data_IF_549420321310
#
_entry.id   IF_549420321310
#
_cell.length_a   1.000
_cell.length_b   1.000
_cell.length_c   1.000
_cell.angle_alpha   90.00
_cell.angle_beta   90.00
_cell.angle_gamma   90.00
#
_symmetry.space_group_name_H-M   'P 1'
#
loop_
_entity.id
_entity.type
_entity.pdbx_description
1 polymer ?
#
# COMPACT_ATOMS: atom_id res chain seq x y z
N UNK A 1 -3.61 -12.35 10.07
CA UNK A 1 -3.29 -11.03 11.19
C UNK A 1 -2.63 -10.88 11.58
N UNK A 2 -1.94 -12.29 12.54
CA UNK A 2 -0.91 -12.07 13.87
C UNK A 2 0.22 -11.01 13.59
N UNK A 3 0.53 -11.32 12.44
CA UNK A 3 2.24 -10.39 12.15
C UNK A 3 2.05 -9.35 12.63
N UNK A 4 0.78 -8.27 11.71
CA UNK A 4 0.47 -6.93 12.15
C UNK A 4 0.44 -6.52 13.56
N UNK A 5 -0.41 -7.43 14.45
CA UNK A 5 -0.29 -7.30 15.97
C UNK A 5 0.74 -7.22 16.70
N UNK A 6 2.04 -8.14 15.94
CA UNK A 6 3.11 -8.72 16.74
C UNK A 6 4.02 -7.12 16.48
N UNK A 7 3.64 -6.57 15.18
CA UNK A 7 4.37 -5.73 14.56
C UNK A 7 3.80 -4.45 15.58
N UNK A 8 2.81 -3.95 16.21
CA UNK A 8 2.58 -2.66 17.08
C UNK A 8 2.54 -3.32 18.56
N UNK A 9 2.90 -4.90 19.37
CA UNK A 9 3.40 -5.28 20.01
C UNK A 9 4.96 -4.84 20.44
N UNK A 10 5.26 -5.18 18.77
CA UNK A 10 7.11 -4.85 18.81
C UNK A 10 7.27 -3.74 19.01
N UNK A 11 6.67 -2.73 18.45
CA UNK A 11 6.93 -1.10 18.94
C UNK A 11 6.68 -0.60 19.81
N UNK A 12 5.57 -1.08 20.18
CA UNK A 12 4.98 -0.54 22.08
C UNK A 12 6.04 -1.15 23.48
N UNK A 13 6.65 -2.39 23.06
CA UNK A 13 8.04 -2.76 23.88
C UNK A 13 9.25 -2.12 23.78
N UNK A 14 9.57 -2.19 22.35
CA UNK A 14 11.29 -1.84 22.12
C UNK A 14 11.44 -0.40 21.34
N UNK A 15 9.94 0.32 21.19
CA UNK A 15 9.94 1.18 20.56
C UNK A 15 10.71 2.79 21.30
N UNK A 16 11.64 3.47 20.88
CA UNK A 16 12.07 5.02 21.27
C UNK A 16 10.52 5.84 20.98
N UNK A 17 10.51 6.78 22.22
CA UNK A 17 10.51 7.94 22.04
C UNK A 17 11.07 9.19 20.76
N UNK A 18 10.15 9.71 20.17
CA UNK A 18 10.75 10.29 18.94
C UNK A 18 9.59 11.50 19.20
N UNK A 19 10.42 12.96 18.66
CA UNK A 19 9.45 14.25 18.22
C UNK A 19 9.38 13.76 16.64
N UNK A 20 8.32 14.41 16.52
CA UNK A 20 7.77 14.59 14.50
C UNK A 20 7.80 15.72 14.35
N UNK A 21 7.20 15.87 13.09
CA UNK A 21 6.98 17.42 11.84
C UNK A 21 5.74 17.71 12.58
N UNK A 22 5.03 17.02 13.26
CA UNK A 22 3.46 17.54 13.87
C UNK A 22 3.49 17.80 14.75
N UNK A 23 4.36 17.35 16.08
CA UNK A 23 4.62 17.64 17.26
C UNK A 23 3.65 16.95 17.50
N UNK A 24 3.06 15.97 17.31
CA UNK A 24 2.22 14.61 18.32
C UNK A 24 3.03 13.60 18.94
N UNK A 25 4.22 13.58 18.48
CA UNK A 25 5.42 12.73 19.28
C UNK A 25 4.91 11.55 18.71
N UNK A 26 5.66 10.30 18.82
CA UNK A 26 5.82 8.99 17.91
C UNK A 26 6.58 7.75 18.91
N UNK A 27 6.28 6.35 18.85
CA UNK A 27 7.27 5.75 19.57
C UNK A 27 7.88 4.89 18.07
N UNK A 28 8.27 4.48 18.15
CA UNK A 28 9.26 4.04 16.87
C UNK A 28 10.17 3.32 17.15
N UNK A 29 10.20 2.14 16.02
CA UNK A 29 11.40 1.17 15.47
C UNK A 29 12.16 1.57 14.29
N UNK A 30 13.28 1.44 13.84
CA UNK A 30 13.39 1.58 12.38
C UNK A 30 14.35 -0.34 11.81
N UNK A 31 13.63 -0.45 11.27
CA UNK A 31 13.43 -1.72 10.71
C UNK A 31 12.95 -3.08 11.23
N UNK A 32 11.67 -3.29 10.20
CA UNK A 32 11.05 -4.36 10.96
C UNK A 32 10.35 -5.08 9.10
N UNK A 33 10.05 -6.30 9.27
CA UNK A 33 9.26 -6.95 8.20
C UNK A 33 8.10 -7.62 8.07
N UNK A 34 6.89 -7.82 7.94
CA UNK A 34 5.66 -8.87 7.48
C UNK A 34 6.01 -9.42 6.41
N UNK A 35 5.39 -10.62 6.30
CA UNK A 35 4.79 -11.65 5.78
C UNK A 35 3.86 -12.19 5.80
N UNK A 36 3.01 -11.96 4.16
CA UNK A 36 1.38 -12.42 4.14
C UNK A 36 1.52 -13.57 3.05
N UNK A 37 1.12 -14.82 3.37
CA UNK A 37 0.51 -15.36 2.26
C UNK A 37 -0.08 -15.56 1.71
N UNK A 38 -0.55 -14.75 0.33
CA UNK A 38 -1.86 -14.73 -0.44
C UNK A 38 -2.63 -15.54 -0.50
N UNK A 39 -2.25 -17.17 -0.77
CA UNK A 39 -3.03 -18.44 -0.59
C UNK A 39 -3.43 -18.68 0.35
N UNK A 40 -3.15 -18.17 2.15
CA UNK A 40 -4.05 -18.37 3.11
C UNK A 40 -5.40 -17.34 3.06
N UNK A 41 -5.41 -16.50 2.33
CA UNK A 41 -6.37 -15.22 1.87
C UNK A 41 -6.23 -13.89 2.03
N UNK A 42 -6.68 -12.89 1.63
CA UNK A 42 -6.26 -11.36 1.68
C UNK A 42 -6.15 -10.97 2.98
N UNK A 43 -5.14 -10.43 2.89
CA UNK A 43 -4.44 -9.97 4.42
C UNK A 43 -4.92 -8.42 4.57
N UNK A 44 -6.37 -8.21 4.62
CA UNK A 44 -7.46 -7.35 5.95
C UNK A 44 -7.33 -7.49 6.34
N UNK A 45 -7.12 -6.26 7.37
CA UNK A 45 -7.03 -6.45 8.74
C UNK A 45 -8.38 -6.95 9.51
N UNK A 46 -8.89 -7.39 10.46
CA UNK A 46 -9.99 -7.65 10.56
C UNK A 46 -10.37 -7.41 12.39
N UNK A 47 -9.04 -7.13 13.14
CA UNK A 47 -9.21 -6.79 14.45
C UNK A 47 -9.95 -4.99 14.42
N UNK A 48 -10.12 -4.05 13.32
CA UNK A 48 -10.48 -3.04 12.98
C UNK A 48 -11.65 -3.17 11.87
N UNK A 49 -12.66 -2.46 11.40
CA UNK A 49 -13.14 -2.51 10.08
C UNK A 49 -12.17 -1.42 9.09
N UNK A 50 -11.97 -1.65 7.79
CA UNK A 50 -11.56 -0.93 7.33
C UNK A 50 -12.62 -0.34 6.03
N UNK A 51 -11.81 0.57 5.35
CA UNK A 51 -12.21 1.00 3.98
C UNK A 51 -12.20 0.99 3.25
N UNK A 52 -12.46 -0.78 2.41
CA UNK A 52 -12.08 -1.40 1.18
C UNK A 52 -11.90 -0.46 -0.05
N UNK A 53 -13.49 0.15 -0.09
CA UNK A 53 -13.49 1.25 -1.25
C UNK A 53 -12.15 2.05 -1.70
N UNK A 54 -12.05 2.89 -0.59
CA UNK A 54 -10.69 3.47 -0.50
C UNK A 54 -9.84 3.07 -0.81
N UNK A 55 -9.54 1.68 -0.44
CA UNK A 55 -7.82 1.40 -0.99
C UNK A 55 -8.00 0.82 -2.17
N UNK A 56 -9.15 0.15 -2.83
CA UNK A 56 -9.35 -0.34 -4.25
C UNK A 56 -9.21 1.41 -5.57
N UNK A 57 -9.99 2.31 -4.99
CA UNK A 57 -10.17 3.45 -5.81
C UNK A 57 -8.43 3.84 -5.95
N UNK A 58 -7.90 4.00 -4.77
CA UNK A 58 -6.68 4.77 -4.88
C UNK A 58 -5.43 4.09 -5.74
N UNK A 59 -5.34 2.47 -5.33
CA UNK A 59 -4.82 1.64 -6.18
C UNK A 59 -4.91 1.71 -7.95
N UNK A 60 -6.37 1.97 -8.41
CA UNK A 60 -6.37 2.28 -9.17
C UNK A 60 -6.19 3.59 -10.06
N UNK A 61 -5.99 4.94 -8.88
CA UNK A 61 -5.76 5.99 -9.42
C UNK A 61 -4.12 6.31 -9.47
N UNK A 62 -3.41 4.81 -8.69
CA UNK A 62 -1.93 5.35 -8.90
C UNK A 62 -1.87 4.33 -10.28
N UNK A 63 -2.43 3.29 -10.96
CA UNK A 63 -2.44 2.90 -11.92
C UNK A 63 -2.84 3.40 -13.23
N UNK A 64 -3.62 4.02 -12.80
CA UNK A 64 -3.73 5.62 -14.23
C UNK A 64 -2.74 6.58 -14.12
N UNK A 65 -1.98 6.91 -12.84
CA UNK A 65 -1.09 8.04 -13.25
C UNK A 65 -1.17 9.04 -13.15
N UNK A 66 -2.86 9.20 -12.64
CA UNK A 66 -3.17 10.41 -12.01
C UNK A 66 -2.49 10.78 -10.78
N UNK A 67 -2.31 12.20 -10.80
CA UNK A 67 -1.71 12.73 -9.30
C UNK A 67 -3.49 14.19 -8.69
N UNK A 68 -4.23 14.21 -9.49
CA UNK A 68 -5.61 14.90 -9.32
C UNK A 68 -6.14 14.45 -8.53
N UNK A 69 -6.43 14.88 -7.58
CA UNK A 69 -7.82 13.87 -6.39
C UNK A 69 -9.35 14.42 -6.91
N UNK A 70 -9.74 14.45 -8.04
CA UNK A 70 -10.73 14.70 -8.77
C UNK A 70 -11.55 13.14 -9.04
N UNK A 71 -10.83 12.52 -9.89
CA UNK A 71 -11.28 11.41 -9.12
C UNK A 71 -11.41 10.37 -8.25
N UNK A 72 -10.83 10.47 -7.10
CA UNK A 72 -11.04 10.17 -5.65
C UNK A 72 -12.44 10.35 -5.28
N UNK A 73 -12.52 12.11 -5.45
CA UNK A 73 -13.35 12.46 -5.34
C UNK A 73 -14.82 12.52 -5.40
N UNK A 74 -15.10 12.44 -6.80
CA UNK A 74 -16.22 11.48 -7.70
C UNK A 74 -16.53 10.23 -7.04
N UNK A 75 -15.86 9.43 -6.67
CA UNK A 75 -15.88 8.29 -6.07
C UNK A 75 -16.41 8.17 -5.02
N UNK A 76 -16.38 9.91 -4.14
CA UNK A 76 -16.49 9.35 -2.51
C UNK A 76 -15.07 9.22 -1.32
N UNK A 77 -13.74 9.09 -2.01
CA UNK A 77 -12.93 8.89 -1.61
C UNK A 77 -12.15 10.01 -1.22
N UNK A 78 -11.46 10.40 0.22
CA UNK A 78 -11.47 11.55 0.68
C UNK A 78 -9.47 11.60 1.69
N UNK A 79 -9.30 10.46 1.20
CA UNK A 79 -7.74 10.30 1.60
C UNK A 79 -6.84 11.44 1.73
N UNK A 80 -6.89 11.58 0.51
CA UNK A 80 -5.62 12.76 -0.09
C UNK A 80 -5.95 14.44 -0.01
N UNK A 81 -7.23 14.29 0.23
CA UNK A 81 -8.28 15.85 0.50
C UNK A 81 -7.26 16.70 1.00
N UNK A 82 -6.73 16.67 2.58
CA UNK A 82 -5.83 17.26 2.97
C UNK A 82 -4.85 17.74 2.49
N UNK A 83 -4.12 16.89 1.44
CA UNK A 83 -2.67 17.55 0.70
C UNK A 83 -2.72 17.95 -0.36
N UNK A 84 -3.97 17.98 -0.73
CA UNK A 84 -4.30 18.53 -2.27
C UNK A 84 -4.27 19.94 -2.47
N UNK A 85 -3.85 21.17 -3.33
CA UNK A 85 -4.08 22.09 -3.16
C UNK A 85 -5.38 22.65 -3.95
N UNK A 86 -5.70 23.64 -4.24
CA UNK A 86 -6.87 24.25 -4.47
C UNK A 86 -7.68 23.89 -5.62
N UNK A 87 -6.85 23.64 -6.93
CA UNK A 87 -7.28 22.49 -8.05
C UNK A 87 -7.32 21.36 -7.75
N UNK A 88 -6.80 20.36 -7.08
CA UNK A 88 -6.73 19.37 -6.50
C UNK A 88 -6.01 18.57 -6.78
N UNK A 89 -4.26 19.25 -6.89
CA UNK A 89 -3.26 18.14 -7.45
C UNK A 89 -2.59 18.63 -6.52
N UNK A 90 -1.48 17.26 -6.52
CA UNK A 90 -0.53 16.48 -5.42
C UNK A 90 0.84 16.44 -6.50
N UNK A 91 1.18 17.38 -7.15
CA UNK A 91 2.51 17.11 -7.82
C UNK A 91 2.96 15.91 -8.23
N UNK A 92 3.96 15.20 -9.26
CA UNK A 92 4.12 14.24 -9.53
C UNK A 92 4.39 12.76 -8.20
N UNK A 93 3.26 13.28 -7.64
CA UNK A 93 3.28 11.70 -6.46
C UNK A 93 3.32 10.05 -7.50
N UNK A 94 2.91 9.26 -6.43
CA UNK A 94 2.92 7.96 -6.95
C UNK A 94 2.64 7.75 -8.64
N UNK A 95 1.33 7.89 -8.89
CA UNK A 95 1.29 7.62 -10.25
C UNK A 95 1.59 7.98 -10.99
N UNK A 96 2.60 9.08 -11.29
CA UNK A 96 3.27 10.01 -12.29
C UNK A 96 4.68 9.10 -11.88
N UNK A 97 5.15 9.20 -11.00
CA UNK A 97 6.16 8.14 -10.93
C UNK A 97 6.02 7.05 -11.58
N UNK A 98 5.50 6.16 -11.04
CA UNK A 98 4.73 4.92 -11.80
C UNK A 98 4.78 4.64 -13.26
N UNK A 99 3.69 5.63 -13.81
CA UNK A 99 3.66 5.45 -15.39
C UNK A 99 4.42 6.64 -16.32
N UNK A 100 5.03 7.42 -15.11
CA UNK A 100 5.63 8.65 -16.82
C UNK A 100 6.78 9.27 -15.67
N UNK A 101 7.68 8.28 -15.79
CA UNK A 101 8.58 8.47 -14.81
C UNK A 101 9.63 9.49 -15.59
N UNK A 102 10.11 10.73 -16.06
CA UNK A 102 10.90 11.99 -16.83
C UNK A 102 12.26 11.60 -16.52
N UNK A 103 12.42 11.55 -18.37
CA UNK A 103 14.13 10.77 -18.63
C UNK A 103 14.65 12.29 -19.19
N UNK A 104 15.96 12.05 -19.09
CA UNK A 104 16.88 13.38 -19.44
C UNK A 104 16.69 14.21 -20.77
N UNK A 105 16.39 13.20 -21.56
CA UNK A 105 15.88 13.69 -22.76
C UNK A 105 14.32 14.10 -23.18
N UNK A 106 13.70 14.38 -22.27
CA UNK A 106 12.06 14.29 -21.99
C UNK A 106 11.54 13.60 -22.64
N UNK A 107 11.50 12.17 -22.48
CA UNK A 107 10.35 11.33 -22.43
C UNK A 107 9.97 10.93 -21.27
N UNK A 108 9.01 9.41 -21.42
CA UNK A 108 9.15 9.08 -20.13
C UNK A 108 9.12 8.01 -20.19
N UNK A 109 9.26 7.21 -18.83
CA UNK A 109 9.45 5.69 -18.62
C UNK A 109 8.12 5.12 -17.76
N UNK A 110 7.37 4.71 -18.52
CA UNK A 110 6.03 3.50 -17.94
C UNK A 110 6.87 2.37 -17.14
N UNK A 111 6.88 2.53 -15.94
CA UNK A 111 7.53 1.37 -14.51
C UNK A 111 6.80 0.24 -14.42
N UNK A 112 5.27 0.57 -14.85
CA UNK A 112 4.34 -0.49 -14.81
C UNK A 112 4.09 -1.54 -15.67
N UNK A 113 4.08 -0.93 -17.01
CA UNK A 113 3.96 -2.17 -18.51
C UNK A 113 5.43 -1.92 -18.19
N UNK A 114 6.63 -1.55 -18.20
CA UNK A 114 7.71 -2.04 -18.19
C UNK A 114 7.96 -3.64 -16.88
N UNK A 115 7.39 -4.13 -16.32
CA UNK A 115 7.46 -4.70 -14.81
C UNK A 115 6.39 -5.95 -15.44
N UNK A 116 5.55 -5.28 -16.26
CA UNK A 116 4.65 -6.62 -16.30
C UNK A 116 5.23 -7.51 -17.57
N UNK A 117 5.49 -6.56 -18.89
CA UNK A 117 6.73 -7.42 -19.90
C UNK A 117 7.66 -7.98 -19.69
N UNK A 118 8.23 -7.34 -18.08
CA UNK A 118 9.48 -8.60 -17.80
C UNK A 118 9.37 -9.54 -17.20
N UNK A 119 7.89 -9.69 -16.06
CA UNK A 119 7.48 -10.95 -15.75
C UNK A 119 7.14 -11.92 -16.77
N UNK A 120 6.73 -11.45 -17.87
CA UNK A 120 6.32 -12.60 -18.78
C UNK A 120 7.42 -12.95 -19.62
N UNK A 121 8.35 -12.01 -19.85
CA UNK A 121 9.73 -12.29 -20.69
C UNK A 121 10.61 -12.99 -20.21
N UNK A 122 10.59 -12.95 -19.26
CA UNK A 122 12.04 -12.53 -18.39
C UNK A 122 11.59 -13.11 -16.39
N UNK A 123 10.97 -14.00 -15.72
CA UNK A 123 10.32 -14.16 -14.67
C UNK A 123 11.37 -14.10 -13.77
N UNK A 124 12.84 -14.48 -14.22
CA UNK A 124 13.92 -14.89 -13.25
C UNK A 124 14.56 -13.26 -13.28
N UNK A 125 14.24 -12.45 -13.68
CA UNK A 125 14.91 -11.06 -13.61
C UNK A 125 14.41 -10.42 -12.10
N UNK A 126 15.97 -10.10 -11.38
CA UNK A 126 16.29 -9.83 -10.36
C UNK A 126 16.16 -8.04 -10.95
N UNK A 127 15.27 -7.31 -11.72
CA UNK A 127 15.39 -6.11 -11.80
C UNK A 127 13.79 -5.72 -11.65
N UNK A 128 12.91 -6.44 -11.54
CA UNK A 128 11.74 -5.98 -11.67
C UNK A 128 11.26 -5.12 -10.15
N UNK A 129 11.50 -4.04 -10.51
CA UNK A 129 11.14 -2.82 -9.56
C UNK A 129 10.70 -2.08 -10.07
N UNK A 130 9.62 -1.71 -9.32
CA UNK A 130 9.23 0.07 -9.57
C UNK A 130 9.19 0.97 -8.50
N UNK A 131 9.65 2.02 -8.46
CA UNK A 131 10.15 2.88 -7.63
C UNK A 131 9.20 4.72 -7.98
N UNK A 132 9.17 4.69 -6.67
CA UNK A 132 8.20 6.13 -6.61
C UNK A 132 9.47 7.40 -6.06
N UNK A 133 10.17 6.64 -5.48
CA UNK A 133 11.13 7.89 -4.83
C UNK A 133 12.00 8.39 -6.01
N UNK A 134 11.61 9.66 -6.56
CA UNK A 134 12.33 10.33 -7.34
C UNK A 134 13.16 11.47 -7.20
N UNK A 135 14.44 11.23 -6.76
CA UNK A 135 15.51 12.61 -5.61
C UNK A 135 14.81 14.25 -6.59
N UNK A 136 15.09 14.08 -8.09
CA UNK A 136 15.10 15.09 -8.88
C UNK A 136 13.25 15.92 -8.61
N UNK A 137 12.40 15.00 -8.72
CA UNK A 137 11.26 15.75 -7.90
C UNK A 137 10.27 15.79 -6.67
N UNK A 138 11.24 14.99 -5.48
CA UNK A 138 10.68 14.62 -4.43
C UNK A 138 10.00 15.92 -3.83
N UNK A 139 11.04 16.86 -4.12
CA UNK A 139 10.26 18.52 -3.11
C UNK A 139 9.21 19.34 -4.02
N UNK A 140 9.09 18.51 -5.14
CA UNK A 140 7.42 19.07 -5.90
C UNK A 140 6.26 18.25 -5.27
N UNK A 141 6.34 17.24 -4.78
CA UNK A 141 5.49 16.33 -4.33
C UNK A 141 4.72 17.24 -3.03
N UNK A 142 3.43 16.82 -2.96
CA UNK A 142 3.04 17.80 -2.15
C UNK A 142 3.01 16.57 -0.39
N UNK A 143 3.09 15.47 -1.01
CA UNK A 143 3.98 14.21 0.57
C UNK A 143 4.76 13.66 -0.29
N UNK A 144 5.91 13.55 0.30
CA UNK A 144 6.66 12.50 -0.30
C UNK A 144 6.69 11.13 -0.65
N UNK A 145 6.78 10.36 -0.84
CA UNK A 145 6.34 9.24 -0.91
C UNK A 145 6.82 8.26 0.25
N UNK A 146 6.06 7.53 0.87
CA UNK A 146 6.17 7.27 2.30
C UNK A 146 6.61 5.52 2.02
N UNK A 147 5.84 4.95 0.95
CA UNK A 147 5.79 3.37 0.56
C UNK A 147 6.78 3.81 -1.06
N UNK A 148 8.27 3.80 -0.70
CA UNK A 148 9.32 4.15 -1.82
C UNK A 148 9.57 3.80 -3.17
N UNK A 149 9.46 2.56 -2.93
CA UNK A 149 9.60 1.08 -4.10
C UNK A 149 9.29 -0.21 -3.65
N UNK A 150 9.14 -1.17 -4.69
CA UNK A 150 8.92 -2.53 -4.52
C UNK A 150 9.24 -3.20 -5.68
N UNK A 151 9.06 -4.55 -5.38
CA UNK A 151 9.96 -5.50 -6.30
C UNK A 151 9.06 -6.70 -6.29
N UNK A 152 9.12 -6.88 -7.65
CA UNK A 152 8.75 -8.75 -7.45
C UNK A 152 9.31 -9.53 -7.95
N UNK A 153 9.38 -11.04 -7.46
CA UNK A 153 9.90 -12.12 -7.73
C UNK A 153 8.62 -13.44 -7.86
N UNK A 154 9.52 -14.08 -9.05
CA UNK A 154 8.21 -15.49 -9.81
C UNK A 154 9.28 -16.55 -9.37
N UNK A 155 8.79 -17.05 -8.48
CA UNK A 155 9.36 -19.07 -8.53
C UNK A 155 8.06 -19.51 -8.34
N UNK A 156 7.84 -20.91 -8.90
CA UNK A 156 6.72 -21.93 -8.98
C UNK A 156 5.85 -21.80 -9.26
N UNK A 157 5.73 -21.12 -10.52
CA UNK A 157 4.18 -20.00 -10.99
C UNK A 157 3.56 -19.38 -10.16
N UNK A 158 4.38 -18.42 -8.92
CA UNK A 158 3.75 -17.80 -7.84
C UNK A 158 4.81 -16.40 -8.15
N UNK A 159 4.25 -15.46 -7.74
CA UNK A 159 4.49 -13.73 -7.99
C UNK A 159 4.04 -13.56 -6.49
N UNK A 160 5.42 -12.92 -6.18
CA UNK A 160 5.28 -12.67 -4.31
C UNK A 160 5.87 -11.02 -5.13
N UNK A 161 5.79 -10.06 -3.75
CA UNK A 161 6.18 -9.07 -4.13
C UNK A 161 6.52 -8.06 -2.81
N UNK A 162 7.54 -7.65 -3.21
CA UNK A 162 8.19 -6.96 -1.97
C UNK A 162 8.12 -5.52 -1.74
N UNK A 163 7.20 -4.88 -0.56
CA UNK A 163 7.56 -2.90 -0.52
C UNK A 163 8.19 -2.74 0.40
N UNK A 164 9.14 -1.74 0.35
CA UNK A 164 9.57 -1.17 1.53
C UNK A 164 9.37 0.31 1.73
N UNK A 165 9.10 0.43 2.67
CA UNK A 165 8.51 1.65 3.02
C UNK A 165 9.17 2.49 4.20
N UNK A 166 9.09 3.69 4.04
CA UNK A 166 10.61 4.53 4.73
C UNK A 166 9.54 4.98 5.80
N UNK A 167 8.74 4.93 5.92
CA UNK A 167 7.78 6.08 6.82
C UNK A 167 6.12 5.45 7.69
N UNK A 168 5.75 4.58 8.03
CA UNK A 168 4.80 4.11 8.28
C UNK A 168 3.92 3.97 9.49
N UNK A 169 2.89 4.91 9.56
CA UNK A 169 2.01 5.11 10.62
C UNK A 169 0.87 3.70 10.86
N UNK A 170 1.79 2.76 11.97
CA UNK A 170 1.78 1.62 11.94
C UNK A 170 0.00 1.56 11.97
N UNK A 171 -0.72 2.46 13.04
CA UNK A 171 -2.35 2.38 13.12
C UNK A 171 -3.18 2.65 12.30
N UNK A 172 -2.77 3.94 11.34
CA UNK A 172 -3.72 4.37 10.28
C UNK A 172 -3.12 3.58 9.09
N UNK A 173 -2.04 3.53 8.65
CA UNK A 173 -1.52 3.44 7.36
C UNK A 173 -1.56 2.32 7.02
N UNK A 174 -0.42 1.34 8.02
CA UNK A 174 0.44 0.27 7.42
C UNK A 174 -1.64 -0.33 7.02
N UNK A 175 -2.42 -0.46 7.87
CA UNK A 175 -3.13 -1.85 7.17
C UNK A 175 -3.76 -1.51 5.97
N UNK A 176 -4.27 -0.43 5.31
CA UNK A 176 -3.81 0.08 4.08
C UNK A 176 -3.15 -0.20 3.11
N UNK A 177 -2.04 0.34 3.65
CA UNK A 177 -1.24 -0.28 2.63
C UNK A 177 -0.75 -2.03 2.17
N UNK A 178 -1.03 -2.78 3.32
CA UNK A 178 -1.11 -4.24 3.53
C UNK A 178 -2.12 -4.59 2.40
N UNK A 179 -3.31 -4.39 2.54
CA UNK A 179 -4.50 -4.67 1.81
C UNK A 179 -3.81 -4.24 0.49
N UNK A 180 -3.54 -2.74 0.06
CA UNK A 180 -3.22 -2.38 -1.52
C UNK A 180 -2.48 -2.95 -2.03
N UNK A 181 -1.23 -3.01 -1.33
CA UNK A 181 -0.05 -3.92 -1.90
C UNK A 181 -0.66 -5.68 -2.31
N UNK A 182 -1.03 -6.20 -1.02
CA UNK A 182 -1.62 -7.56 -1.66
C UNK A 182 -2.43 -7.75 -2.58
N UNK A 183 -3.72 -6.54 -3.37
CA UNK A 183 -4.13 -6.53 -3.87
C UNK A 183 -3.78 -6.18 -5.50
N UNK A 184 -2.65 -5.17 -5.47
CA UNK A 184 -1.62 -5.02 -6.46
C UNK A 184 -1.11 -6.26 -7.18
N UNK A 185 -0.34 -6.95 -5.92
CA UNK A 185 0.09 -8.47 -5.90
C UNK A 185 -0.52 -9.21 -7.00
N UNK A 186 -1.73 -9.57 -6.42
CA UNK A 186 -3.15 -10.78 -7.21
C UNK A 186 -3.14 -9.99 -8.61
N UNK A 187 -3.58 -8.62 -8.59
CA UNK A 187 -4.29 -8.44 -10.14
C UNK A 187 -2.75 -8.17 -10.99
N UNK A 188 -1.43 -7.81 -10.90
CA UNK A 188 -0.54 -8.45 -11.45
C UNK A 188 0.20 -9.91 -11.74
N UNK A 189 -0.01 -10.50 -10.92
CA UNK A 189 -0.41 -11.99 -11.00
C UNK A 189 -1.38 -12.92 -12.29
N UNK A 190 -2.66 -12.13 -11.91
CA UNK A 190 -3.65 -12.68 -12.72
C UNK A 190 -3.21 -12.16 -14.08
N UNK A 191 -2.86 -10.86 -14.83
CA UNK A 191 -2.57 -10.11 -15.96
C UNK A 191 -0.75 -11.34 -16.20
N UNK A 192 -0.28 -11.68 -15.12
CA UNK A 192 0.77 -12.10 -16.23
C UNK A 192 0.69 -14.07 -16.31
N UNK A 193 -0.55 -14.55 -15.74
CA UNK A 193 -1.17 -15.74 -15.90
C UNK A 193 -0.04 -16.81 -14.80
N UNK A 194 0.27 -15.87 -13.35
CA UNK A 194 1.05 -16.29 -12.55
C UNK A 194 -0.06 -16.62 -10.98
N UNK A 195 0.11 -18.01 -10.20
CA UNK A 195 -0.79 -17.21 -8.72
C UNK A 195 0.08 -16.68 -8.10
N UNK A 196 -1.05 -15.75 -6.84
CA UNK A 196 -0.38 -15.23 -5.96
C UNK A 196 0.49 -15.79 -4.98
N UNK A 197 1.98 -15.03 -5.13
CA UNK A 197 2.74 -16.05 -3.60
C UNK A 197 2.54 -14.52 -2.65
N UNK A 198 3.83 -14.20 -2.15
CA UNK A 198 3.86 -13.79 -0.82
C UNK A 198 3.56 -12.29 -1.20
N UNK A 199 3.28 -11.41 -0.05
CA UNK A 199 3.57 -9.96 0.21
C UNK A 199 4.16 -9.85 1.19
N UNK A 200 5.52 -9.05 1.05
CA UNK A 200 6.33 -9.15 2.28
C UNK A 200 6.39 -7.11 2.44
N UNK A 201 6.18 -6.60 3.50
CA UNK A 201 6.48 -5.58 3.76
C UNK A 201 7.24 -4.83 4.97
N UNK A 202 8.24 -4.40 4.24
CA UNK A 202 9.32 -4.02 4.89
C UNK A 202 9.43 -2.94 5.19
N UNK A 203 10.25 -1.88 6.75
CA UNK A 203 9.52 -0.83 7.16
C UNK A 203 11.30 0.25 7.38
N UNK A 204 11.56 0.96 7.18
CA UNK A 204 12.22 1.84 7.63
C UNK A 204 11.90 2.30 9.09
N UNK A 205 11.28 3.84 9.38
CA UNK A 205 10.63 3.86 10.72
C UNK A 205 9.33 3.98 10.45
N UNK A 206 8.80 2.45 11.50
CA UNK A 206 7.90 2.17 12.08
C UNK A 206 7.44 2.74 13.34
N UNK A 207 6.19 3.48 13.16
CA UNK A 207 5.83 4.35 14.54
C UNK A 207 3.97 4.07 14.79
N UNK A 208 3.87 4.32 16.12
CA UNK A 208 2.60 4.72 16.49
C UNK A 208 2.69 6.27 17.13
N UNK A 209 1.63 6.78 16.66
CA UNK A 209 1.37 8.46 17.39
C UNK A 209 1.14 8.25 18.59
N UNK A 210 1.46 8.59 19.57
CA UNK A 210 1.13 9.34 21.09
C UNK A 210 -0.23 9.40 21.45
N UNK A 211 -1.11 9.83 20.14
CA UNK A 211 -2.81 10.25 20.30
C UNK A 211 -3.26 8.81 19.75
N UNK A 212 -2.69 7.46 19.10
CA UNK A 212 -3.07 6.60 18.85
C UNK A 212 -2.79 5.53 19.55
N UNK A 213 -1.99 5.71 20.88
CA UNK A 213 -2.11 4.61 22.21
C UNK A 213 -3.21 3.66 22.40
N UNK A 214 -4.32 4.64 23.12
CA UNK A 214 -5.87 3.97 23.52
C UNK A 214 -6.17 3.09 22.47
N UNK A 215 -6.05 3.36 20.99
CA UNK A 215 -6.63 2.58 20.15
C UNK A 215 -5.77 1.76 19.89
N UNK A 216 -4.50 1.74 19.73
CA UNK A 216 -3.95 0.18 19.63
C UNK A 216 -3.89 -0.89 20.48
N UNK A 217 -4.20 -0.40 21.71
CA UNK A 217 -4.22 -0.80 23.09
C UNK A 217 -5.61 -1.54 23.45
N UNK A 218 -6.26 -1.01 22.45
CA UNK A 218 -8.15 -1.77 22.29
C UNK A 218 -7.92 -2.39 21.00
N UNK A 219 -6.86 -2.44 20.01
CA UNK A 219 -7.08 -3.30 18.94
C UNK A 219 -6.60 -4.39 19.14
N UNK A 220 -5.67 -4.09 19.87
CA UNK A 220 -4.15 -5.50 20.72
C UNK A 220 -5.19 -6.24 21.79
N UNK A 221 -6.40 -5.41 22.19
CA UNK A 221 -7.09 -6.84 22.77
C UNK A 221 -7.88 -7.37 22.53
N UNK A 222 -8.10 -7.76 20.64
CA UNK A 222 -9.10 -8.01 20.18
C UNK A 222 -8.76 -9.28 19.28
N UNK A 223 -9.20 -10.79 19.33
CA UNK A 223 -8.30 -11.54 18.90
C UNK A 223 -8.58 -11.37 17.31
N UNK A 224 -7.66 -11.44 15.99
CA UNK A 224 -7.92 -11.64 14.62
C UNK A 224 -8.94 -12.89 14.45
N UNK A 225 -9.95 -12.16 13.33
CA UNK A 225 -10.99 -13.31 12.92
C UNK A 225 -10.05 -13.81 11.50
N UNK A 226 -11.03 -14.74 10.90
CA UNK A 226 -10.34 -15.65 9.63
C UNK A 226 -10.32 -14.42 8.35
N UNK A 227 -9.24 -14.97 7.81
CA UNK A 227 -9.21 -13.67 6.57
C UNK A 227 -10.21 -14.01 5.72
N UNK A 228 -10.68 -12.78 5.08
CA UNK A 228 -11.60 -12.60 3.72
C UNK A 228 -10.88 -13.34 2.76
N UNK A 229 -11.60 -13.75 1.67
CA UNK A 229 -11.27 -14.21 0.35
C UNK A 229 -11.46 -12.73 -0.82
N UNK A 230 -10.47 -12.47 -1.30
CA UNK A 230 -10.61 -11.27 -2.50
C UNK A 230 -10.99 -11.85 -3.78
N UNK A 231 -12.18 -11.83 -4.47
CA UNK A 231 -12.58 -12.43 -5.73
C UNK A 231 -11.89 -11.11 -6.32
N UNK A 232 -11.27 -11.65 -7.71
CA UNK A 232 -10.94 -10.26 -8.77
C UNK A 232 -11.51 -11.22 -10.03
N UNK A 233 -12.44 -10.37 -11.09
CA UNK A 233 -13.02 -10.12 -12.42
C UNK A 233 -11.63 -10.78 -13.33
N UNK A 234 -11.51 -12.37 -13.47
CA UNK A 234 -10.92 -12.87 -14.03
C UNK A 234 -10.78 -12.46 -16.00
N UNK A 235 -12.06 -11.69 -16.30
CA UNK A 235 -11.73 -11.38 -17.58
C UNK A 235 -10.92 -10.62 -17.70
N UNK A 236 -10.38 -9.14 -17.38
CA UNK A 236 -9.54 -8.64 -17.07
C UNK A 236 -8.21 -8.99 -16.94
N UNK A 237 -7.54 -8.61 -18.62
CA UNK A 237 -6.09 -9.50 -19.04
C UNK A 237 -5.06 -8.54 -19.13
N UNK A 238 -5.72 -6.72 -18.63
CA UNK A 238 -4.67 -5.89 -18.80
C UNK A 238 -5.06 -5.22 -17.22
N UNK A 239 -3.51 -4.01 -17.01
CA UNK A 239 -3.44 -4.21 -15.28
C UNK A 239 -4.34 -2.80 -15.60
N UNK A 240 -4.56 -1.93 -16.67
CA UNK A 240 -5.13 -0.76 -16.20
C UNK A 240 -6.77 -0.51 -16.86
N UNK A 241 -7.28 -1.69 -17.24
CA UNK A 241 -8.64 -2.07 -17.91
C UNK A 241 -9.18 -2.05 -16.36
N UNK A 242 -8.67 -2.56 -15.04
CA UNK A 242 -9.30 -2.61 -13.76
C UNK A 242 -10.14 -1.75 -13.71
N UNK A 243 -11.72 -1.79 -12.99
CA UNK A 243 -12.42 -1.06 -12.54
C UNK A 243 -12.59 -1.47 -11.29
N UNK A 244 -13.77 -0.79 -10.00
CA UNK A 244 -14.12 -1.12 -8.95
C UNK A 244 -14.93 -2.24 -8.79
N UNK A 245 -15.67 -2.41 -9.55
CA UNK A 245 -16.33 -3.07 -9.62
C UNK A 245 -16.32 -4.63 -10.21
N UNK A 246 -14.69 -4.91 -10.53
CA UNK A 246 -13.59 -5.95 -10.82
C UNK A 246 -13.49 -6.87 -9.38
N UNK A 247 -13.54 -6.23 -8.31
CA UNK A 247 -13.48 -6.67 -6.82
C UNK A 247 -14.73 -6.79 -6.19
N UNK A 248 -14.82 -8.09 -5.76
CA UNK A 248 -15.32 -8.22 -4.74
C UNK A 248 -14.65 -9.08 -3.21
N UNK A 249 -14.99 -8.42 -2.11
CA UNK A 249 -14.51 -8.81 -0.78
C UNK A 249 -15.37 -10.11 -0.41
N UNK A 250 -14.98 -11.31 -0.19
CA UNK A 250 -15.77 -12.08 0.57
C UNK A 250 -15.25 -12.46 1.88
N UNK A 251 -16.28 -13.14 3.05
CA UNK A 251 -16.43 -13.17 4.42
C UNK A 251 -15.38 -12.29 4.81
N UNK A 252 -15.33 -11.29 4.43
CA UNK A 252 -14.97 -9.76 5.73
C UNK A 252 -15.58 -9.98 7.05
N UNK A 253 -15.53 -10.16 8.17
CA UNK A 253 -16.05 -10.13 9.41
C UNK A 253 -15.00 -9.24 9.95
N UNK A 254 -15.10 -8.23 10.28
CA UNK A 254 -14.30 -7.17 11.40
C UNK A 254 -14.99 -7.18 12.43
N UNK A 255 -13.78 -6.91 13.27
CA UNK A 255 -14.10 -5.82 14.86
C UNK A 255 -14.94 -4.55 14.45
N UNK A 256 -15.77 -4.05 14.57
CA UNK A 256 -16.03 -2.67 14.58
C UNK A 256 -14.80 -1.31 14.10
N UNK A 257 -14.84 -0.62 13.84
CA UNK A 257 -13.75 0.43 13.15
C UNK A 257 -13.69 1.12 14.57
N UNK A 258 -12.07 1.52 14.93
CA UNK A 258 -11.56 2.44 15.71
C UNK A 258 -11.19 3.89 14.98
N UNK A 259 -11.65 4.85 15.42
CA UNK A 259 -11.34 5.82 15.33
C UNK A 259 -10.19 6.12 15.34
N UNK A 260 -9.38 7.09 14.64
CA UNK A 260 -7.81 7.81 15.08
C UNK A 260 -8.00 9.06 14.39
N UNK A 261 -6.96 10.22 15.32
CA UNK A 261 -7.02 11.34 14.37
C UNK A 261 -5.96 11.24 13.31
N UNK A 262 -5.73 11.67 12.26
CA UNK A 262 -4.43 11.85 11.58
C UNK A 262 -3.49 13.27 11.90
N UNK A 263 -2.17 12.82 11.62
CA UNK A 263 -1.55 13.51 12.35
C UNK A 263 -1.03 14.62 11.00
N UNK A 264 -1.28 15.92 11.10
CA UNK A 264 -0.63 16.46 9.41
C UNK A 264 0.29 17.59 10.48
#
# INVERSE_FOLDING_TARGET
>A
MKQYLDLMRHVIANGTQKHDRTGTGTISVFGYQMRFNLQEGFPMVTTKKLHLKSIIHELIWFLQGDTNIKYLKDNGVRIWDEWADADGNLGPVYGHQWRSWPTPDGGHIDQISQIIDQIKKNPDSRRIIVSAWNVAEVNKMALPPCHTLFQFYVADGKLSCQLYQRSADIFLGVPFNIASYALLTMMVAQVCGLQPGDFIHTFGDAHIYNNHLEQVNLQLSREPRPLPTMRINPAVSNIFDFKYEDFTLENYDPHPHIKGVVAV
#
